data_IF_413994474652
#
_entry.id   IF_413994474652
#
_cell.length_a   1.000
_cell.length_b   1.000
_cell.length_c   1.000
_cell.angle_alpha   90.00
_cell.angle_beta   90.00
_cell.angle_gamma   90.00
#
_symmetry.space_group_name_H-M   'P 1'
#
loop_
_entity.id
_entity.type
_entity.pdbx_description
1 polymer ?
#
# COMPACT_ATOMS: atom_id res chain seq x y z
N UNK A 1 19.03 -77.10 -10.49
CA UNK A 1 18.98 -76.25 -9.11
C UNK A 1 18.75 -75.39 -10.10
N UNK A 2 17.58 -74.42 -10.43
CA UNK A 2 17.57 -73.54 -10.81
C UNK A 2 17.09 -72.53 -9.92
N UNK A 3 18.64 -71.08 -9.83
CA UNK A 3 18.52 -70.08 -9.45
C UNK A 3 17.47 -69.01 -9.95
N UNK A 4 16.27 -68.34 -9.09
CA UNK A 4 15.93 -67.35 -9.27
C UNK A 4 16.64 -65.67 -9.09
N UNK A 5 16.31 -65.09 -9.81
CA UNK A 5 16.79 -63.84 -9.40
C UNK A 5 15.74 -62.44 -9.12
N UNK A 6 16.24 -62.19 -7.86
CA UNK A 6 14.84 -61.43 -7.41
C UNK A 6 15.73 -59.49 -8.23
N UNK A 7 14.12 -58.92 -7.97
CA UNK A 7 14.66 -57.66 -8.49
C UNK A 7 14.28 -56.76 -7.49
N UNK A 8 15.73 -55.76 -7.54
CA UNK A 8 16.07 -54.73 -6.77
C UNK A 8 15.18 -53.54 -7.09
N UNK A 9 14.20 -53.16 -6.46
CA UNK A 9 13.30 -51.90 -6.62
C UNK A 9 13.48 -51.00 -5.44
N UNK A 10 14.72 -49.95 -6.13
CA UNK A 10 14.96 -48.83 -5.70
C UNK A 10 14.03 -47.60 -5.69
N UNK A 11 13.26 -46.97 -4.44
CA UNK A 11 12.29 -46.57 -3.69
C UNK A 11 12.81 -44.58 -4.33
N UNK A 12 12.87 -44.31 -4.94
CA UNK A 12 12.79 -42.73 -5.03
C UNK A 12 11.84 -42.07 -4.15
N UNK A 13 12.39 -41.33 -2.89
CA UNK A 13 11.83 -40.69 -1.79
C UNK A 13 11.91 -39.18 -2.39
N UNK A 14 10.95 -39.36 -3.00
CA UNK A 14 10.16 -37.53 -3.14
C UNK A 14 10.40 -36.98 -1.73
N UNK A 15 11.52 -35.98 -1.62
CA UNK A 15 11.60 -34.84 -0.61
C UNK A 15 10.62 -33.96 -1.34
N UNK A 16 9.18 -33.95 -0.29
CA UNK A 16 8.11 -32.80 -0.37
C UNK A 16 8.84 -31.35 0.10
N UNK A 17 9.44 -30.47 -0.24
CA UNK A 17 9.88 -29.03 0.34
C UNK A 17 8.40 -28.29 0.73
N UNK A 18 8.57 -28.32 2.24
CA UNK A 18 7.43 -27.84 2.78
C UNK A 18 7.01 -26.01 1.60
N UNK A 19 5.83 -26.34 1.51
CA UNK A 19 4.93 -25.65 0.60
C UNK A 19 4.51 -24.38 1.63
N UNK A 20 5.17 -23.28 1.72
CA UNK A 20 5.23 -22.04 3.21
C UNK A 20 3.87 -21.26 2.67
N UNK A 21 2.78 -21.39 3.29
CA UNK A 21 1.73 -20.88 2.72
C UNK A 21 2.23 -19.20 2.82
N UNK A 22 1.52 -18.61 1.25
CA UNK A 22 1.80 -17.13 1.20
C UNK A 22 1.21 -16.68 2.34
N UNK A 23 1.81 -14.94 2.60
CA UNK A 23 0.71 -14.09 3.70
C UNK A 23 -0.51 -13.81 2.91
N UNK A 24 -1.30 -14.18 4.43
CA UNK A 24 -2.81 -13.45 4.18
C UNK A 24 -2.94 -12.02 4.35
N UNK A 25 -3.27 -11.04 3.24
CA UNK A 25 -3.31 -9.69 3.44
C UNK A 25 -5.21 -9.33 3.46
N UNK A 26 -5.32 -8.47 4.01
CA UNK A 26 -6.72 -7.78 4.62
C UNK A 26 -6.47 -6.38 3.67
N UNK A 27 -7.87 -5.73 2.70
CA UNK A 27 -7.65 -4.11 2.61
C UNK A 27 -8.67 -3.80 2.55
N UNK A 28 -9.02 -2.75 3.63
CA UNK A 28 -10.05 -1.91 3.93
C UNK A 28 -9.45 -0.49 3.56
N UNK A 29 -11.07 -0.23 2.72
CA UNK A 29 -10.97 0.98 2.34
C UNK A 29 -12.01 1.50 2.47
N UNK A 30 -11.81 3.10 2.93
CA UNK A 30 -13.06 4.34 3.07
C UNK A 30 -13.22 5.36 2.03
N UNK A 31 -14.12 5.72 1.89
CA UNK A 31 -14.83 6.88 1.88
C UNK A 31 -15.42 8.10 2.21
N UNK A 32 -15.08 9.24 2.59
CA UNK A 32 -14.99 10.10 3.11
C UNK A 32 -15.73 11.53 2.08
N UNK A 33 -17.10 11.88 2.44
CA UNK A 33 -17.57 12.69 1.53
C UNK A 33 -16.74 14.38 1.79
N UNK A 34 -16.82 14.86 1.10
CA UNK A 34 -15.63 15.92 0.90
C UNK A 34 -16.56 17.49 0.92
N UNK A 35 -17.21 17.27 -0.38
CA UNK A 35 -18.08 17.90 -0.90
C UNK A 35 -18.88 16.95 -2.46
N UNK A 36 -20.30 17.51 -2.59
CA UNK A 36 -20.99 17.22 -3.11
C UNK A 36 -21.82 17.89 -3.90
N UNK A 37 -21.33 18.99 -4.86
CA UNK A 37 -21.68 19.64 -6.25
C UNK A 37 -22.88 19.10 -6.95
N UNK A 38 -23.99 19.82 -6.86
CA UNK A 38 -25.21 19.44 -8.08
C UNK A 38 -24.49 19.26 -9.31
N UNK A 39 -25.21 18.11 -9.83
CA UNK A 39 -24.68 17.67 -11.08
C UNK A 39 -23.32 17.40 -11.26
N UNK A 40 -22.09 17.18 -10.37
CA UNK A 40 -20.61 17.15 -11.32
C UNK A 40 -19.92 15.72 -10.00
N UNK A 41 -18.89 15.76 -10.21
CA UNK A 41 -18.44 14.39 -9.50
C UNK A 41 -18.13 14.62 -8.17
N UNK A 42 -17.98 13.72 -7.37
CA UNK A 42 -18.22 13.89 -5.55
C UNK A 42 -16.76 14.26 -5.49
N UNK A 43 -15.91 15.13 -4.56
CA UNK A 43 -15.04 15.37 -3.91
C UNK A 43 -15.04 14.44 -2.65
N UNK A 44 -14.22 13.45 -2.49
CA UNK A 44 -14.07 12.44 -1.31
C UNK A 44 -11.87 12.66 -0.66
N UNK A 45 -12.31 12.31 0.25
CA UNK A 45 -11.01 11.66 1.12
C UNK A 45 -11.53 10.24 0.48
N UNK A 46 -9.79 9.02 0.55
CA UNK A 46 -9.71 8.05 0.61
C UNK A 46 -9.13 7.19 1.91
N UNK A 47 -9.26 6.71 2.52
CA UNK A 47 -8.59 5.96 3.34
C UNK A 47 -8.38 4.53 2.79
N UNK A 48 -6.94 4.10 2.75
CA UNK A 48 -6.67 2.16 2.37
C UNK A 48 -6.23 1.81 3.86
N UNK A 49 -6.50 1.24 4.35
CA UNK A 49 -6.52 0.04 5.39
C UNK A 49 -5.57 -1.19 4.96
N UNK A 50 -4.44 -1.93 5.40
CA UNK A 50 -4.29 -3.53 4.67
C UNK A 50 -3.13 -3.66 6.22
N UNK A 51 -3.89 -5.20 6.66
CA UNK A 51 -3.02 -6.03 7.30
C UNK A 51 -2.44 -7.15 7.01
N UNK A 52 -1.38 -7.40 7.36
CA UNK A 52 -0.79 -8.47 6.49
C UNK A 52 -0.34 -9.29 7.50
N UNK A 53 -0.43 -10.75 7.77
CA UNK A 53 -0.17 -12.06 8.39
C UNK A 53 0.43 -13.02 8.01
N UNK A 54 1.14 -13.67 8.68
CA UNK A 54 1.38 -15.07 8.14
C UNK A 54 -0.06 -16.39 9.31
N UNK A 55 -0.51 -17.13 8.54
CA UNK A 55 -1.35 -18.31 9.33
C UNK A 55 -0.85 -18.78 10.78
N UNK A 56 0.28 -18.86 10.72
CA UNK A 56 1.73 -19.54 12.09
C UNK A 56 1.52 -17.98 12.72
N UNK A 57 1.72 -16.74 12.42
CA UNK A 57 1.67 -15.63 13.52
C UNK A 57 3.06 -15.12 13.46
N UNK A 58 4.10 -16.11 12.97
CA UNK A 58 5.10 -15.22 12.58
C UNK A 58 5.57 -14.10 11.61
N UNK A 59 6.59 -13.73 11.29
CA UNK A 59 7.23 -12.52 10.85
C UNK A 59 6.52 -12.39 9.31
N UNK A 60 5.92 -12.21 8.66
CA UNK A 60 5.54 -11.87 7.29
C UNK A 60 6.99 -11.25 6.81
N UNK A 61 7.38 -12.57 5.76
CA UNK A 61 8.45 -11.91 4.51
C UNK A 61 7.79 -10.28 4.39
N UNK A 62 9.23 -9.57 4.11
CA UNK A 62 9.08 -8.22 3.88
C UNK A 62 8.23 -7.86 3.05
N UNK A 63 7.61 -7.06 2.89
CA UNK A 63 7.05 -6.01 1.75
C UNK A 63 7.59 -5.89 0.71
N UNK A 64 7.64 -5.79 -0.85
CA UNK A 64 9.24 -5.16 -1.33
C UNK A 64 8.04 -4.69 -2.85
N UNK A 65 6.28 -4.81 -2.87
CA UNK A 65 6.16 -4.21 -3.56
C UNK A 65 4.25 -4.01 -3.12
N UNK A 66 3.77 -3.24 -3.89
CA UNK A 66 2.59 -3.27 -3.60
C UNK A 66 1.44 -2.30 -4.93
N UNK A 67 0.62 -2.83 -5.33
CA UNK A 67 -0.24 -2.67 -6.00
C UNK A 67 -2.09 -1.86 -5.94
N UNK A 68 -2.47 -0.79 -5.72
CA UNK A 68 -3.90 -0.42 -5.38
C UNK A 68 -4.45 -0.24 -6.38
N UNK A 69 -5.31 -1.21 -6.94
CA UNK A 69 -6.47 -0.49 -8.12
C UNK A 69 -7.38 0.32 -7.68
N UNK A 70 -8.15 1.63 -8.41
CA UNK A 70 -9.03 2.21 -7.70
C UNK A 70 -10.50 2.06 -8.94
N UNK A 71 -11.17 2.16 -8.62
CA UNK A 71 -12.81 2.35 -9.24
C UNK A 71 -12.62 2.57 -10.40
N UNK A 72 -13.49 2.41 -11.71
CA UNK A 72 -13.60 3.08 -12.81
C UNK A 72 -14.34 4.13 -12.55
N UNK A 73 -14.06 5.19 -13.37
CA UNK A 73 -14.60 6.66 -12.99
C UNK A 73 -14.32 7.47 -11.79
N UNK A 74 -13.11 6.86 -11.27
CA UNK A 74 -11.88 8.17 -10.00
C UNK A 74 -11.46 8.66 -10.89
N UNK A 75 -11.14 9.74 -9.84
CA UNK A 75 -10.53 10.43 -11.26
C UNK A 75 -9.52 11.51 -10.07
N UNK A 76 -8.34 11.57 -10.26
CA UNK A 76 -7.19 12.34 -9.48
C UNK A 76 -6.89 13.92 -9.83
N UNK A 77 -7.04 14.74 -9.28
CA UNK A 77 -6.69 15.88 -9.61
C UNK A 77 -5.00 16.67 -9.77
N UNK A 78 -4.39 15.65 -9.22
CA UNK A 78 -2.81 15.64 -9.00
C UNK A 78 -2.18 16.79 -9.68
N UNK A 79 -2.63 17.71 -11.15
CA UNK A 79 -1.93 18.84 -11.70
C UNK A 79 -2.65 20.04 -10.97
N UNK A 80 -3.68 19.88 -10.09
CA UNK A 80 -3.76 21.25 -9.01
C UNK A 80 -3.23 21.23 -8.22
N UNK A 81 -2.43 20.25 -7.55
CA UNK A 81 -1.44 21.07 -6.62
C UNK A 81 -0.06 20.79 -6.96
N UNK A 82 0.79 21.62 -6.18
CA UNK A 82 2.10 21.69 -6.52
C UNK A 82 2.72 19.90 -6.22
N UNK A 83 3.93 20.06 -6.74
CA UNK A 83 4.60 18.85 -6.44
C UNK A 83 5.95 19.29 -5.19
N UNK A 84 5.93 18.01 -5.16
CA UNK A 84 7.11 18.13 -4.20
C UNK A 84 8.10 18.06 -4.82
N UNK A 85 9.30 18.04 -4.74
CA UNK A 85 10.63 17.72 -4.85
C UNK A 85 11.45 16.27 -4.64
N UNK A 86 11.71 15.30 -4.85
CA UNK A 86 12.25 13.60 -3.71
C UNK A 86 13.43 14.38 -3.55
N UNK A 87 14.09 15.24 -4.44
CA UNK A 87 15.99 15.28 -3.63
C UNK A 87 15.85 16.02 -2.26
N UNK A 88 14.53 17.67 -2.40
CA UNK A 88 14.27 18.11 -1.09
C UNK A 88 13.97 17.31 0.03
N UNK A 89 12.78 16.43 -0.18
CA UNK A 89 12.10 15.46 0.99
C UNK A 89 13.14 14.72 1.52
N UNK A 90 14.02 14.15 0.82
CA UNK A 90 15.13 13.10 1.18
C UNK A 90 16.09 13.77 1.85
N UNK A 91 16.58 14.83 1.11
CA UNK A 91 17.40 15.95 1.83
C UNK A 91 17.02 16.30 3.57
N UNK A 92 15.71 17.39 3.26
CA UNK A 92 15.27 17.69 4.64
C UNK A 92 14.75 16.44 5.58
N UNK A 93 14.57 15.46 5.31
CA UNK A 93 13.78 14.17 6.16
C UNK A 93 12.49 14.23 6.84
N UNK A 94 12.00 15.56 6.55
CA UNK A 94 10.85 16.42 7.52
C UNK A 94 9.78 17.03 6.14
N UNK A 95 8.11 16.99 6.92
CA UNK A 95 7.33 17.39 5.68
C UNK A 95 7.70 19.01 5.39
N UNK A 96 8.38 19.60 6.45
CA UNK A 96 8.62 20.71 5.52
C UNK A 96 9.91 21.26 4.49
N UNK A 97 10.40 19.96 4.00
CA UNK A 97 10.80 19.98 3.07
C UNK A 97 10.38 20.14 1.28
N UNK A 98 8.96 19.88 1.85
CA UNK A 98 8.06 19.98 0.42
C UNK A 98 7.11 21.22 0.68
N UNK A 99 6.71 22.01 -0.76
CA UNK A 99 5.96 23.21 -0.47
C UNK A 99 4.24 22.29 0.22
N UNK A 100 3.83 23.41 1.55
CA UNK A 100 2.77 22.85 2.22
C UNK A 100 1.44 22.28 0.97
N UNK A 101 1.09 22.75 0.07
CA UNK A 101 -0.04 22.01 -0.72
C UNK A 101 0.53 21.01 -1.40
N UNK A 102 1.34 20.49 -1.40
CA UNK A 102 2.04 19.43 -2.04
C UNK A 102 1.76 18.24 -1.01
N UNK A 103 1.44 18.31 0.23
CA UNK A 103 0.89 17.44 1.48
C UNK A 103 -0.12 16.79 1.12
N UNK A 104 -0.87 15.44 0.63
CA UNK A 104 -2.00 15.63 0.17
C UNK A 104 -2.64 14.39 1.22
N UNK A 105 -1.76 13.94 2.26
CA UNK A 105 -2.62 12.54 3.07
C UNK A 105 -1.39 12.24 4.38
N UNK A 106 -1.95 11.52 5.20
CA UNK A 106 -1.60 10.96 6.19
C UNK A 106 -1.82 9.42 6.11
N UNK A 107 -0.52 9.11 7.34
CA UNK A 107 -1.29 7.99 7.69
C UNK A 107 -0.18 7.03 9.06
N UNK A 108 -0.28 5.88 9.37
CA UNK A 108 0.28 5.13 9.99
C UNK A 108 1.02 4.14 9.53
N UNK A 109 2.32 3.00 9.74
CA UNK A 109 2.30 1.70 9.61
C UNK A 109 2.93 0.91 10.68
N UNK A 110 2.47 0.07 10.47
CA UNK A 110 3.39 -1.00 12.19
C UNK A 110 4.47 -2.08 11.26
N UNK A 111 5.05 -1.88 11.48
CA UNK A 111 6.45 -2.83 11.36
C UNK A 111 6.75 -3.83 12.16
N UNK A 112 6.62 -5.33 11.67
CA UNK A 112 7.57 -6.01 12.42
C UNK A 112 9.10 -6.22 12.42
N UNK A 113 9.73 -6.45 13.45
CA UNK A 113 11.21 -6.52 13.54
C UNK A 113 11.26 -7.56 14.30
N UNK A 114 10.54 -8.95 14.25
CA UNK A 114 11.33 -10.02 14.92
C UNK A 114 12.19 -10.21 14.36
N UNK A 115 13.10 -11.12 15.66
CA UNK A 115 12.73 -11.23 17.03
C UNK A 115 13.66 -10.32 17.75
N UNK A 116 13.85 -9.06 17.41
CA UNK A 116 14.20 -8.04 18.66
C UNK A 116 13.12 -7.17 19.14
N UNK A 117 11.81 -6.93 18.75
CA UNK A 117 10.87 -6.63 19.44
C UNK A 117 9.93 -7.65 19.25
N UNK A 118 8.89 -7.92 20.33
CA UNK A 118 8.33 -8.51 20.54
C UNK A 118 6.96 -7.66 19.81
N UNK A 119 6.80 -6.23 19.79
CA UNK A 119 5.81 -5.80 19.56
C UNK A 119 6.22 -5.02 18.24
N UNK A 120 5.72 -4.72 17.38
CA UNK A 120 5.50 -3.86 16.00
C UNK A 120 6.23 -2.02 16.53
N UNK A 121 6.53 -1.75 15.54
CA UNK A 121 7.45 -0.38 15.93
C UNK A 121 6.41 -0.01 14.62
N UNK A 122 5.87 1.48 15.13
CA UNK A 122 4.55 2.37 14.51
C UNK A 122 5.53 3.67 13.89
N UNK A 123 5.35 3.32 12.80
CA UNK A 123 5.37 4.68 11.61
C UNK A 123 4.26 5.86 11.56
N UNK A 124 4.98 6.79 11.55
CA UNK A 124 4.28 8.01 10.83
C UNK A 124 4.38 7.72 9.40
N UNK A 125 3.54 8.13 8.40
CA UNK A 125 3.12 8.30 7.31
C UNK A 125 2.61 9.44 6.47
N UNK A 126 3.36 10.84 5.91
CA UNK A 126 3.18 11.79 5.39
C UNK A 126 3.39 11.14 3.90
N UNK A 127 2.47 11.79 2.78
CA UNK A 127 1.82 11.44 1.82
C UNK A 127 2.09 13.18 0.89
N UNK A 128 2.92 13.10 0.23
CA UNK A 128 3.02 14.03 -1.34
C UNK A 128 2.90 14.01 -2.84
N UNK A 129 2.05 14.86 -2.88
CA UNK A 129 2.15 15.15 -4.23
C UNK A 129 3.42 15.22 -5.38
N UNK A 130 4.24 14.47 -5.57
CA UNK A 130 5.59 14.38 -6.46
C UNK A 130 5.34 14.79 -8.01
N UNK A 131 6.62 14.82 -8.69
CA UNK A 131 6.69 15.31 -10.04
C UNK A 131 5.66 14.17 -10.83
N UNK A 132 5.23 14.77 -11.97
CA UNK A 132 4.90 14.22 -13.30
C UNK A 132 5.72 12.78 -13.48
N UNK A 133 5.05 11.44 -14.14
CA UNK A 133 6.21 10.71 -14.15
C UNK A 133 4.86 9.79 -15.62
N UNK A 134 5.52 10.27 -17.19
CA UNK A 134 4.01 9.82 -17.86
C UNK A 134 2.85 10.50 -17.82
N UNK A 135 1.65 9.52 -18.18
CA UNK A 135 0.40 10.17 -17.68
C UNK A 135 0.41 10.41 -16.45
N UNK A 136 0.28 9.40 -14.85
CA UNK A 136 0.45 9.96 -13.89
C UNK A 136 1.74 10.80 -13.13
N UNK A 137 1.27 10.34 -12.32
CA UNK A 137 1.82 11.36 -10.88
C UNK A 137 3.02 10.07 -10.00
N UNK A 138 4.12 11.12 -9.86
CA UNK A 138 4.81 10.63 -8.39
C UNK A 138 4.00 10.62 -7.16
N UNK A 139 3.41 9.96 -5.99
CA UNK A 139 3.56 10.03 -4.81
C UNK A 139 4.98 9.60 -4.23
N UNK A 140 4.85 10.59 -2.97
CA UNK A 140 6.57 10.63 -2.21
C UNK A 140 5.36 10.09 -0.71
N UNK A 141 6.33 9.16 -0.31
CA UNK A 141 5.81 8.49 1.44
C UNK A 141 7.00 9.11 2.15
N UNK A 142 6.89 10.17 3.06
CA UNK A 142 7.63 10.12 4.65
C UNK A 142 7.50 8.75 5.06
N UNK A 143 8.20 7.91 5.58
CA UNK A 143 7.72 7.21 7.07
C UNK A 143 8.99 7.56 7.81
N UNK A 144 8.22 7.95 9.48
CA UNK A 144 8.95 8.36 10.28
C UNK A 144 8.52 7.71 11.96
N UNK A 145 9.61 7.12 12.30
CA UNK A 145 9.69 6.45 13.95
C UNK A 145 10.18 7.54 14.92
N UNK A 146 9.76 7.77 15.89
CA UNK A 146 10.72 8.21 16.76
C UNK A 146 10.82 6.84 18.40
N UNK A 147 9.74 6.19 18.65
CA UNK A 147 10.15 5.14 19.57
C UNK A 147 9.95 4.06 19.39
N UNK A 148 10.29 3.21 19.60
CA UNK A 148 11.69 2.88 19.94
C UNK A 148 12.97 2.89 18.97
N UNK A 149 13.07 2.69 18.09
CA UNK A 149 13.75 3.64 16.96
C UNK A 149 13.65 4.80 16.43
N UNK A 150 14.23 5.47 16.44
CA UNK A 150 14.08 7.08 15.38
C UNK A 150 14.36 6.50 14.28
N UNK A 151 13.87 6.47 13.01
CA UNK A 151 14.11 6.19 11.73
C UNK A 151 13.67 6.97 10.81
N UNK A 152 13.84 7.30 9.57
CA UNK A 152 13.39 8.31 8.77
C UNK A 152 13.69 7.66 7.43
N UNK A 153 12.59 7.36 6.69
CA UNK A 153 12.61 6.71 5.33
C UNK A 153 11.66 7.37 4.02
N UNK A 154 12.35 7.75 2.71
CA UNK A 154 11.72 8.36 1.75
C UNK A 154 11.53 7.36 0.41
N UNK A 155 10.20 6.72 0.34
CA UNK A 155 10.23 6.08 -0.81
C UNK A 155 9.09 6.47 -1.86
N UNK A 156 8.91 6.18 -3.18
CA UNK A 156 7.86 6.62 -3.79
C UNK A 156 7.25 5.75 -4.05
N UNK A 157 5.52 5.92 -5.45
CA UNK A 157 5.09 5.19 -5.87
C UNK A 157 4.46 6.41 -6.85
N UNK A 158 3.67 5.03 -8.08
CA UNK A 158 3.49 6.48 -8.94
C UNK A 158 2.29 5.57 -9.08
N UNK A 159 0.97 7.11 -9.26
CA UNK A 159 -0.26 6.88 -9.75
C UNK A 159 -0.79 7.17 -11.03
N UNK A 160 -1.30 6.53 -12.07
CA UNK A 160 -1.46 6.29 -13.37
C UNK A 160 -2.99 5.75 -13.58
N UNK A 161 -3.25 6.44 -14.58
CA UNK A 161 -4.86 5.42 -15.07
C UNK A 161 -4.49 4.08 -15.50
N UNK A 162 -5.34 3.96 -15.87
CA UNK A 162 -5.81 2.23 -15.92
C UNK A 162 -6.89 2.03 -16.74
N UNK A 163 -6.93 0.59 -17.33
CA UNK A 163 -8.24 0.65 -18.75
C UNK A 163 -9.05 -0.70 -17.74
N UNK A 164 -10.40 -0.55 -18.65
CA UNK A 164 -11.08 -1.89 -18.49
C UNK A 164 -11.97 -1.60 -16.79
N UNK A 165 -12.09 -2.64 -15.73
CA UNK A 165 -13.10 -2.20 -14.73
C UNK A 165 -12.37 -1.27 -13.64
N UNK A 166 -10.87 -0.94 -13.93
CA UNK A 166 -10.66 0.19 -12.64
C UNK A 166 -9.73 1.40 -13.54
N UNK A 167 -10.03 2.08 -12.98
CA UNK A 167 -9.76 3.67 -13.20
C UNK A 167 -8.75 4.69 -13.18
N UNK A 168 -7.88 3.73 -11.86
CA UNK A 168 -6.19 4.27 -11.82
C UNK A 168 -5.60 3.53 -10.88
N UNK A 169 -4.28 3.37 -10.89
CA UNK A 169 -3.60 2.19 -10.64
C UNK A 169 -2.65 2.84 -9.58
N UNK A 170 -2.68 2.84 -8.52
CA UNK A 170 -1.08 3.39 -7.30
C UNK A 170 -0.32 1.81 -7.24
N UNK A 171 1.17 2.39 -7.85
CA UNK A 171 2.45 1.32 -7.64
C UNK A 171 3.15 1.91 -7.31
N UNK A 172 2.88 1.27 -5.99
CA UNK A 172 4.40 1.32 -4.63
C UNK A 172 5.65 0.67 -4.64
N UNK A 173 7.30 0.78 -5.37
CA UNK A 173 8.01 -0.25 -4.49
C UNK A 173 8.24 0.51 -3.10
N UNK A 174 8.48 -0.68 -2.38
CA UNK A 174 8.71 -0.66 -1.04
C UNK A 174 10.00 -0.66 -0.59
N UNK A 175 10.70 -0.07 -0.21
CA UNK A 175 12.26 -0.51 0.27
C UNK A 175 12.91 -1.33 1.39
N UNK A 176 13.88 -1.58 0.94
CA UNK A 176 14.42 -2.97 1.94
C UNK A 176 14.33 -1.70 3.82
N UNK A 177 14.16 -2.58 4.53
CA UNK A 177 14.00 -2.03 6.48
C UNK A 177 14.60 -2.90 6.61
N UNK A 178 16.34 -2.50 6.67
CA UNK A 178 17.17 -2.96 7.24
C UNK A 178 17.33 -2.68 8.58
N UNK A 179 17.42 -4.40 9.27
CA UNK A 179 17.55 -3.95 11.39
C UNK A 179 18.84 -3.97 11.55
N UNK A 180 19.53 -4.87 12.20
CA UNK A 180 20.83 -4.99 12.96
C UNK A 180 21.48 -6.14 11.91
N UNK A 181 22.56 -5.97 11.98
CA UNK A 181 23.47 -7.20 11.30
C UNK A 181 23.17 -8.80 11.70
N UNK A 182 22.79 -9.68 11.06
CA UNK A 182 22.49 -10.83 10.99
C UNK A 182 20.91 -11.01 11.36
N UNK A 183 20.51 -10.05 11.77
CA UNK A 183 18.49 -9.87 11.96
C UNK A 183 18.07 -9.78 10.60
N UNK A 184 16.42 -10.31 10.36
CA UNK A 184 15.67 -10.69 9.49
C UNK A 184 15.32 -8.85 8.81
N UNK A 185 15.26 -8.47 7.63
CA UNK A 185 14.77 -7.29 7.39
C UNK A 185 13.14 -7.24 8.31
N UNK A 186 12.94 -5.65 8.42
CA UNK A 186 11.52 -5.35 9.20
C UNK A 186 10.11 -5.79 8.35
N UNK A 187 9.28 -6.11 8.70
CA UNK A 187 8.10 -6.39 7.22
C UNK A 187 6.77 -5.49 7.97
N UNK A 188 6.15 -4.78 7.14
CA UNK A 188 4.75 -4.16 7.17
C UNK A 188 4.16 -4.89 7.61
N UNK A 189 3.18 -4.97 8.71
CA UNK A 189 2.21 -6.13 9.03
C UNK A 189 0.45 -5.15 9.30
N UNK A 190 1.13 -3.79 9.10
CA UNK A 190 -0.32 -3.33 8.98
C UNK A 190 0.12 -1.78 8.40
N UNK A 191 -0.60 -1.16 7.36
CA UNK A 191 -0.72 0.28 7.41
C UNK A 191 -2.07 0.82 7.11
N UNK A 192 -2.48 2.21 7.81
CA UNK A 192 -3.23 2.69 6.93
C UNK A 192 -2.85 4.71 6.49
N UNK A 193 -3.72 4.55 5.27
CA UNK A 193 -3.27 6.10 4.73
C UNK A 193 -4.50 6.75 4.57
N UNK A 194 -4.55 7.58 4.75
CA UNK A 194 -5.83 8.96 4.30
C UNK A 194 -5.52 10.32 3.55
N UNK A 195 -6.25 10.03 1.99
CA UNK A 195 -5.80 11.49 1.01
C UNK A 195 -7.01 11.98 0.77
N UNK A 196 -6.98 13.43 1.32
CA UNK A 196 -7.87 14.35 1.52
C UNK A 196 -7.46 15.55 1.33
N UNK A 197 -6.47 16.17 0.45
CA UNK A 197 -5.91 16.93 -0.03
C UNK A 197 -7.02 17.78 -0.65
N UNK A 198 -7.05 19.51 -0.42
CA UNK A 198 -8.04 19.97 -1.21
C UNK A 198 -7.12 21.67 -1.43
N UNK A 199 -7.62 22.26 -2.47
CA UNK A 199 -7.30 23.30 -3.29
C UNK A 199 -8.47 24.40 -3.31
N UNK A 200 -8.80 25.22 -2.23
CA UNK A 200 -10.31 25.69 -2.81
C UNK A 200 -11.43 24.81 -2.94
N UNK A 201 -12.02 25.09 -4.52
CA UNK A 201 -13.09 23.46 -4.53
C UNK A 201 -12.61 22.57 -4.73
N UNK A 202 -11.13 22.31 -5.46
CA UNK A 202 -10.52 21.02 -6.20
C UNK A 202 -10.12 20.10 -4.65
N UNK A 203 -10.74 18.84 -4.94
CA UNK A 203 -10.41 18.22 -4.32
C UNK A 203 -8.74 17.05 -4.67
N UNK A 204 -7.95 16.60 -3.95
CA UNK A 204 -6.94 15.66 -4.73
C UNK A 204 -7.88 14.49 -5.39
N UNK A 205 -8.93 14.03 -4.96
CA UNK A 205 -9.96 12.62 -5.24
C UNK A 205 -11.16 13.24 -5.77
N UNK A 206 -11.60 12.76 -6.82
CA UNK A 206 -13.47 12.67 -7.18
C UNK A 206 -13.69 11.28 -7.12
N UNK A 207 -14.80 10.77 -6.61
CA UNK A 207 -15.53 9.81 -6.85
C UNK A 207 -15.78 9.11 -8.16
N UNK A 208 -16.55 8.46 -9.03
CA UNK A 208 -17.06 7.90 -9.43
C UNK A 208 -18.36 8.63 -9.69
N UNK A 209 -19.13 8.81 -10.76
CA UNK A 209 -20.14 9.67 -10.76
C UNK A 209 -21.66 8.67 -10.68
N UNK A 210 -21.00 7.56 -11.31
CA UNK A 210 -21.77 6.06 -10.80
C UNK A 210 -21.42 5.11 -9.71
N UNK A 211 -22.12 4.46 -9.56
CA UNK A 211 -21.82 3.37 -8.21
C UNK A 211 -22.62 2.40 -9.04
N UNK A 212 -21.74 0.74 -9.18
CA UNK A 212 -21.99 -0.15 -9.88
C UNK A 212 -23.05 -1.11 -8.51
N UNK A 213 -23.79 -2.19 -8.61
CA UNK A 213 -24.42 -2.92 -7.59
C UNK A 213 -23.28 -3.42 -6.83
N UNK A 214 -23.53 -3.02 -5.79
CA UNK A 214 -22.31 -3.56 -4.46
C UNK A 214 -21.41 -3.28 -4.23
N UNK A 215 -21.13 -1.84 -4.77
CA UNK A 215 -20.62 -0.85 -4.94
C UNK A 215 -19.27 -0.33 -5.22
N UNK A 216 -18.65 0.73 -5.06
CA UNK A 216 -16.97 0.81 -6.01
C UNK A 216 -15.92 -0.40 -5.18
N UNK A 217 -15.28 -0.79 -6.38
CA UNK A 217 -14.45 -1.88 -6.16
C UNK A 217 -12.93 -1.34 -5.89
N UNK A 218 -12.30 -1.68 -5.10
CA UNK A 218 -11.01 -1.87 -5.06
C UNK A 218 -10.23 -3.06 -5.09
N UNK A 219 -8.93 -3.20 -5.57
CA UNK A 219 -8.36 -4.68 -5.45
C UNK A 219 -6.85 -4.04 -5.24
N UNK A 220 -6.18 -5.00 -4.24
CA UNK A 220 -4.78 -5.11 -3.68
C UNK A 220 -3.95 -6.09 -4.16
N UNK A 221 -2.60 -6.13 -4.52
CA UNK A 221 -1.58 -7.15 -5.07
C UNK A 221 -0.41 -6.64 -4.43
N UNK A 222 0.14 -7.72 -2.94
CA UNK A 222 0.80 -7.56 -2.64
C UNK A 222 2.20 -8.25 -3.08
N UNK A 223 3.54 -8.33 -3.15
CA UNK A 223 4.38 -9.33 -3.37
C UNK A 223 5.48 -8.87 -1.97
N UNK A 224 6.23 -9.60 -1.84
CA UNK A 224 7.58 -10.24 -0.74
C UNK A 224 8.50 -10.64 -1.17
N UNK A 225 9.28 -10.54 0.17
CA UNK A 225 10.73 -10.77 -0.87
C UNK A 225 11.09 -12.27 -0.87
N UNK A 226 10.28 -13.21 -0.48
CA UNK A 226 10.23 -14.51 -0.61
C UNK A 226 9.96 -15.00 -1.88
N UNK A 227 9.71 -14.17 -2.24
CA UNK A 227 8.71 -14.66 -3.84
C UNK A 227 7.11 -14.28 -3.88
N UNK A 228 6.44 -14.52 -3.20
CA UNK A 228 5.23 -14.94 -2.52
C UNK A 228 4.42 -13.73 -2.82
N UNK A 229 2.80 -14.02 -3.33
CA UNK A 229 2.30 -13.04 -4.06
C UNK A 229 0.59 -13.05 -3.07
N UNK A 230 -0.23 -12.13 -2.57
CA UNK A 230 -1.43 -11.71 -1.93
C UNK A 230 -1.88 -11.08 -2.94
N UNK A 231 -3.58 -11.34 -2.82
CA UNK A 231 -4.12 -10.23 -3.46
C UNK A 231 -5.25 -10.17 -2.13
N UNK A 232 -6.26 -9.06 -2.08
CA UNK A 232 -7.52 -8.75 -1.79
C UNK A 232 -7.98 -7.66 -2.64
N UNK A 233 -9.02 -7.60 -1.72
CA UNK A 233 -10.56 -6.99 -2.82
C UNK A 233 -11.01 -6.18 -1.41
N UNK A 234 -11.33 -5.19 -1.66
CA UNK A 234 -12.59 -4.11 -0.56
C UNK A 234 -13.70 -3.37 -1.63
N UNK A 235 -14.51 -3.23 -0.64
CA UNK A 235 -15.64 -2.29 -1.61
C UNK A 235 -16.09 -1.06 -0.84
N UNK A 236 -16.44 0.07 -1.32
CA UNK A 236 -17.20 1.06 -0.95
C UNK A 236 -18.68 1.04 -1.08
N UNK A 237 -19.33 1.36 -0.04
CA UNK A 237 -20.74 1.46 -0.07
C UNK A 237 -20.99 2.53 -1.29
N UNK A 238 -22.34 2.59 -1.98
CA UNK A 238 -22.79 4.06 -2.51
C UNK A 238 -23.01 4.96 -1.67
N UNK A 239 -23.35 4.85 -0.81
CA UNK A 239 -23.41 5.76 0.37
C UNK A 239 -22.27 6.17 1.51
N UNK A 240 -21.72 7.64 0.99
CA UNK A 240 -20.33 7.93 1.59
C UNK A 240 -21.29 8.41 3.06
N UNK A 241 -20.29 8.42 4.36
CA UNK A 241 -20.30 9.33 5.37
C UNK A 241 -19.69 10.52 5.12
N UNK A 242 -20.31 11.86 5.60
CA UNK A 242 -19.72 12.75 5.56
C UNK A 242 -19.04 13.13 7.04
N UNK A 243 -17.59 13.79 6.68
CA UNK A 243 -17.01 14.30 7.95
C UNK A 243 -17.81 15.44 9.02
N UNK A 244 -18.29 15.49 10.22
CA UNK A 244 -18.52 16.79 10.73
C UNK A 244 -17.56 17.80 10.34
N UNK A 245 -18.02 18.98 9.64
CA UNK A 245 -17.32 20.03 9.54
C UNK A 245 -17.22 21.17 10.87
#
# INVERSE_FOLDING_TARGET
>A
MTHALLPVVAGALLVAAPASAAPTTTLTVTATLLNQPKGKPWSIGVGVGVTIANPDGTQPPPLRHLQIKFPRGAKTNFGAFPACNPKRLAAARAPDGCPAGSHIGKGTSKVSVLPIFPDPVTATIDVFNGPKKGAGRTLLFLARTTTPITTQMVFSGTIKPATGRFGYILDVDVPRIPTLPGMPDASPVAFDTLVQARRGAISYIEAPTSCPRGGLPFQGTFKFADGSTSTAAARIGCTLTSTPG
#
